data_IF_071901180040
#
_entry.id   IF_071901180040
#
_cell.length_a   1.000
_cell.length_b   1.000
_cell.length_c   1.000
_cell.angle_alpha   90.00
_cell.angle_beta   90.00
_cell.angle_gamma   90.00
#
_symmetry.space_group_name_H-M   'P 1'
#
loop_
_entity.id
_entity.type
_entity.pdbx_description
1 polymer ?
#
# COMPACT_ATOMS: atom_id res chain seq x y z
N UNK A 1 -10.67 -26.54 -7.37
CA UNK A 1 -9.70 -25.91 -7.06
C UNK A 1 -11.27 -24.26 -6.81
N UNK A 2 -11.33 -23.91 -6.10
CA UNK A 2 -12.77 -23.17 -6.05
C UNK A 2 -12.11 -21.37 -6.98
N UNK A 3 -12.47 -21.10 -7.95
CA UNK A 3 -12.32 -20.04 -8.50
C UNK A 3 -12.17 -18.87 -7.57
N UNK A 4 -11.00 -18.41 -7.05
CA UNK A 4 -11.25 -17.47 -5.94
C UNK A 4 -11.67 -16.01 -6.55
N UNK A 5 -12.20 -15.51 -6.23
CA UNK A 5 -12.59 -14.04 -6.98
C UNK A 5 -11.09 -12.46 -6.64
N UNK A 6 -11.07 -12.53 -7.63
CA UNK A 6 -9.53 -11.58 -7.81
C UNK A 6 -10.20 -10.64 -6.91
N UNK A 7 -9.55 -9.91 -5.59
CA UNK A 7 -9.16 -8.83 -5.37
C UNK A 7 -8.51 -7.51 -6.06
N UNK A 8 -9.47 -6.63 -5.88
CA UNK A 8 -8.44 -5.03 -6.02
C UNK A 8 -8.54 -4.19 -5.68
N UNK A 9 -7.51 -4.13 -5.30
CA UNK A 9 -6.39 -3.62 -3.71
C UNK A 9 -5.53 -2.32 -4.37
N UNK A 10 -6.07 -0.93 -3.93
CA UNK A 10 -4.93 -0.21 -4.38
C UNK A 10 -4.15 0.87 -2.92
N UNK A 11 -2.81 0.75 -2.68
CA UNK A 11 -2.03 0.86 -2.24
C UNK A 11 -2.00 2.57 -1.64
N UNK A 12 -2.78 3.04 -0.72
CA UNK A 12 -2.70 4.68 -0.65
C UNK A 12 -1.30 5.05 0.30
N UNK A 13 -0.59 6.10 -0.05
CA UNK A 13 0.74 6.55 0.32
C UNK A 13 0.43 7.82 1.20
N UNK A 14 -0.71 8.41 1.00
CA UNK A 14 -0.67 9.57 1.11
C UNK A 14 -0.49 10.81 0.53
N UNK A 15 0.13 10.34 -0.70
CA UNK A 15 0.41 11.28 -1.96
C UNK A 15 -0.45 11.60 -2.75
N UNK A 16 -0.22 12.56 -3.22
CA UNK A 16 -1.37 13.09 -4.36
C UNK A 16 -1.76 12.23 -5.86
N UNK A 17 -1.02 11.35 -6.18
CA UNK A 17 -1.07 10.57 -6.86
C UNK A 17 -1.66 9.15 -6.50
N UNK A 18 -1.15 8.73 -5.59
CA UNK A 18 -2.57 7.52 -4.99
C UNK A 18 -3.61 7.56 -4.65
N UNK A 19 -3.78 9.27 -4.32
CA UNK A 19 -5.21 9.83 -4.12
C UNK A 19 -5.85 10.24 -5.52
N UNK A 20 -5.40 10.66 -6.41
CA UNK A 20 -6.01 11.00 -7.71
C UNK A 20 -6.19 9.66 -8.19
N UNK A 21 -5.68 8.63 -8.35
CA UNK A 21 -5.84 7.39 -8.73
C UNK A 21 -7.19 6.69 -8.15
N UNK A 22 -7.06 7.08 -6.56
CA UNK A 22 -8.50 5.81 -5.76
C UNK A 22 -9.01 7.10 -6.30
N UNK A 23 -9.37 8.05 -6.33
CA UNK A 23 -10.32 9.29 -6.58
C UNK A 23 -11.10 8.67 -8.42
N UNK A 24 -9.83 8.63 -9.47
CA UNK A 24 -10.82 8.20 -10.18
C UNK A 24 -11.43 6.58 -10.50
N UNK A 25 -10.93 5.68 -9.83
CA UNK A 25 -10.95 4.38 -9.73
C UNK A 25 -12.47 4.56 -9.29
N UNK A 26 -12.74 5.61 -8.17
CA UNK A 26 -14.47 5.57 -7.31
C UNK A 26 -15.29 6.10 -8.77
N UNK A 27 -14.62 6.73 -9.18
CA UNK A 27 -15.68 8.01 -9.89
C UNK A 27 -15.92 7.40 -11.28
N UNK A 28 -14.95 6.37 -11.77
CA UNK A 28 -15.03 5.76 -13.42
C UNK A 28 -15.22 4.50 -13.28
N UNK A 29 -14.68 3.92 -12.33
CA UNK A 29 -15.18 2.18 -12.42
C UNK A 29 -15.42 2.19 -10.94
N UNK A 30 -17.07 2.13 -10.66
CA UNK A 30 -17.61 2.18 -9.65
C UNK A 30 -18.07 0.34 -9.53
N UNK A 31 -18.22 -0.21 -10.63
CA UNK A 31 -18.23 -1.59 -10.74
C UNK A 31 -17.63 -2.52 -10.14
N UNK A 32 -16.00 -2.01 -10.37
CA UNK A 32 -14.56 -2.26 -9.57
C UNK A 32 -14.45 -2.39 -7.90
N UNK A 33 -15.13 -3.20 -6.99
CA UNK A 33 -14.91 -3.03 -5.50
C UNK A 33 -13.89 -3.09 -5.36
N UNK A 34 -13.43 -1.90 -4.59
CA UNK A 34 -11.48 -1.35 -4.36
C UNK A 34 -11.24 -1.67 -3.23
N UNK A 35 -10.78 -2.32 -2.53
CA UNK A 35 -10.00 -1.87 -1.50
C UNK A 35 -8.96 -1.53 -1.35
N UNK A 36 -8.87 -0.33 0.07
CA UNK A 36 -8.21 0.61 0.14
C UNK A 36 -7.15 0.06 1.33
N UNK A 37 -5.89 0.15 1.29
CA UNK A 37 -4.55 -0.15 1.96
C UNK A 37 -3.69 0.81 2.23
N UNK A 38 -3.33 1.07 3.31
CA UNK A 38 -2.61 2.24 4.19
C UNK A 38 -1.04 1.17 4.92
N UNK A 39 0.19 1.11 4.35
CA UNK A 39 0.96 0.77 4.93
C UNK A 39 1.45 1.85 6.24
N UNK A 40 1.13 1.38 7.48
CA UNK A 40 1.44 2.58 8.18
C UNK A 40 2.66 2.04 9.38
N UNK A 41 3.68 3.05 8.92
CA UNK A 41 5.17 3.05 9.31
C UNK A 41 4.95 3.45 11.02
N UNK A 42 4.19 3.60 11.33
CA UNK A 42 3.82 4.71 12.89
C UNK A 42 5.40 5.91 13.01
N UNK A 43 5.59 6.05 11.85
CA UNK A 43 6.34 7.37 11.36
C UNK A 43 5.63 8.35 10.38
N UNK A 44 4.47 8.31 10.39
CA UNK A 44 3.69 9.27 9.58
C UNK A 44 3.23 10.33 10.37
N UNK A 45 3.24 11.53 10.08
CA UNK A 45 2.80 12.90 10.36
C UNK A 45 1.60 12.76 10.70
N UNK A 46 0.60 13.04 11.94
CA UNK A 46 -0.46 13.52 12.42
C UNK A 46 -0.94 13.84 11.38
N UNK A 47 -0.76 15.07 10.70
CA UNK A 47 -1.68 15.33 9.38
C UNK A 47 -1.83 14.39 8.19
N UNK A 48 -1.28 13.21 8.10
CA UNK A 48 -1.45 12.54 7.18
C UNK A 48 -2.40 11.15 7.76
N UNK A 49 -2.95 11.02 9.15
CA UNK A 49 -3.83 10.66 9.27
C UNK A 49 -5.37 11.47 8.99
N UNK A 50 -5.00 12.56 9.33
CA UNK A 50 -5.94 13.06 9.13
C UNK A 50 -6.37 13.28 7.81
N UNK A 51 -5.50 13.85 7.32
CA UNK A 51 -5.87 13.31 5.42
C UNK A 51 -6.32 12.23 5.31
N UNK A 52 -6.04 11.02 5.69
CA UNK A 52 -6.58 9.28 5.07
C UNK A 52 -7.81 9.65 5.66
N UNK A 53 -8.19 9.97 6.58
CA UNK A 53 -9.80 10.25 7.20
C UNK A 53 -10.91 11.16 6.40
N UNK A 54 -9.97 12.31 6.11
CA UNK A 54 -10.56 12.93 4.85
C UNK A 54 -11.16 12.09 3.31
N UNK A 55 -10.25 11.58 3.03
CA UNK A 55 -9.77 10.48 1.49
C UNK A 55 -11.22 8.96 2.10
N UNK A 56 -10.91 8.55 3.35
CA UNK A 56 -12.19 7.66 3.65
C UNK A 56 -13.36 8.08 3.84
N UNK A 57 -13.79 9.80 4.19
CA UNK A 57 -14.87 10.14 3.68
C UNK A 57 -15.57 10.40 2.41
N UNK A 58 -14.82 10.82 1.43
CA UNK A 58 -14.86 11.34 0.01
C UNK A 58 -14.79 9.78 -0.93
N UNK A 59 -13.94 8.34 -0.53
CA UNK A 59 -14.65 7.53 -1.13
C UNK A 59 -15.86 6.58 -0.92
N UNK A 60 -16.23 6.80 1.00
CA UNK A 60 -17.25 5.68 1.25
C UNK A 60 -16.65 4.77 1.74
N UNK A 61 -15.27 4.70 2.00
CA UNK A 61 -15.06 3.58 2.54
C UNK A 61 -13.57 3.68 3.09
N UNK A 62 -13.62 2.20 4.36
CA UNK A 62 -12.98 2.60 5.22
C UNK A 62 -10.87 2.29 4.35
N UNK A 63 -10.30 2.68 4.83
CA UNK A 63 -8.83 2.81 4.48
C UNK A 63 -8.25 1.51 5.71
N UNK A 64 -8.17 -0.49 5.40
CA UNK A 64 -7.35 -1.05 5.96
C UNK A 64 -6.35 -0.49 6.41
N UNK A 65 -5.42 0.04 7.30
CA UNK A 65 -3.97 -0.03 8.05
C UNK A 65 -3.25 -1.40 8.05
N UNK A 66 -2.20 -1.34 7.39
CA UNK A 66 -1.20 -2.48 7.88
C UNK A 66 -0.35 -1.92 8.31
N UNK A 67 0.34 -2.59 9.49
CA UNK A 67 1.73 -1.92 10.07
C UNK A 67 2.16 -3.75 10.40
N UNK A 68 3.44 -3.85 10.41
CA UNK A 68 4.29 -4.57 10.51
C UNK A 68 4.62 -5.43 11.77
N UNK A 69 3.58 -6.63 11.57
CA UNK A 69 3.37 -7.40 12.42
C UNK A 69 2.34 -7.20 14.20
N UNK A 70 1.44 -7.82 15.31
CA UNK A 70 0.80 -7.75 16.30
C UNK A 70 1.86 -6.89 17.41
N UNK A 71 1.18 -6.01 17.59
CA UNK A 71 1.87 -4.83 18.57
C UNK A 71 3.37 -3.93 18.27
N UNK A 72 2.90 -3.19 18.45
CA UNK A 72 3.95 -1.64 18.26
C UNK A 72 5.18 -1.84 17.28
N UNK A 73 5.66 -2.53 16.18
CA UNK A 73 6.44 -2.81 16.00
C UNK A 73 6.79 -2.09 14.52
N UNK A 74 6.90 -0.43 14.61
CA UNK A 74 6.82 -0.20 13.14
C UNK A 74 8.37 0.54 13.30
N UNK A 75 8.46 1.78 12.85
CA UNK A 75 9.80 1.82 12.33
C UNK A 75 11.08 2.13 12.96
N UNK A 76 10.30 2.42 14.90
CA UNK A 76 11.81 2.09 15.72
C UNK A 76 12.06 0.99 15.93
N UNK A 77 11.21 -0.10 15.89
CA UNK A 77 11.58 -1.71 16.14
C UNK A 77 12.59 -2.20 15.48
N UNK A 78 12.52 -1.76 13.98
CA UNK A 78 13.19 -2.40 12.90
C UNK A 78 14.65 -1.30 13.18
N UNK A 79 14.61 -0.49 13.42
CA UNK A 79 15.84 0.56 13.46
C UNK A 79 16.79 -0.16 14.61
N UNK A 80 16.17 -0.50 15.56
CA UNK A 80 16.69 -1.55 16.96
C UNK A 80 17.72 -3.05 16.31
N UNK A 81 16.61 -3.70 15.67
CA UNK A 81 17.13 -4.21 15.07
C UNK A 81 17.98 -4.67 14.03
N UNK A 82 18.17 -3.49 13.05
CA UNK A 82 19.20 -2.89 12.14
C UNK A 82 20.41 -1.94 12.84
N UNK A 83 20.03 -2.20 14.33
CA UNK A 83 21.21 -1.46 15.21
C UNK A 83 21.59 -0.06 14.80
N UNK A 84 20.41 0.85 14.50
CA UNK A 84 20.72 2.30 14.23
C UNK A 84 20.89 3.00 13.11
N UNK A 85 20.95 1.55 12.13
CA UNK A 85 21.37 1.97 10.59
C UNK A 85 20.08 2.41 9.67
N UNK A 86 19.88 3.69 9.48
CA UNK A 86 18.85 4.07 8.82
C UNK A 86 18.79 3.80 6.91
N UNK A 87 17.52 3.70 6.78
CA UNK A 87 17.54 3.23 5.54
C UNK A 87 18.42 3.83 4.37
N UNK A 88 18.31 3.06 3.17
CA UNK A 88 18.74 4.01 2.11
C UNK A 88 18.66 3.54 0.90
N UNK A 89 18.54 3.76 -0.49
CA UNK A 89 18.69 3.16 -1.73
C UNK A 89 19.27 2.07 -1.73
N UNK A 90 20.27 1.46 -1.42
CA UNK A 90 21.04 0.25 -1.41
C UNK A 90 20.13 -0.70 -0.34
N UNK A 91 19.71 -0.05 1.28
CA UNK A 91 19.62 -0.91 1.90
C UNK A 91 17.94 -0.38 2.35
N UNK A 92 17.00 -1.25 1.52
CA UNK A 92 15.88 -0.93 1.46
C UNK A 92 14.87 -1.42 2.42
N UNK A 93 15.45 -1.40 3.97
CA UNK A 93 14.94 -2.50 4.80
C UNK A 93 13.56 -2.03 5.15
N UNK A 94 13.30 -0.63 5.46
CA UNK A 94 11.79 0.14 5.65
C UNK A 94 10.94 -0.32 4.67
N UNK A 95 11.26 -0.67 3.43
CA UNK A 95 10.32 -1.01 2.50
C UNK A 95 9.51 -2.51 2.18
N UNK A 96 10.77 -2.98 2.70
CA UNK A 96 10.87 -4.43 3.12
C UNK A 96 9.70 -4.45 3.57
N UNK A 97 10.07 -4.62 5.00
CA UNK A 97 9.49 -4.91 6.56
C UNK A 97 8.75 -4.15 6.76
N UNK A 98 8.11 -2.84 6.25
CA UNK A 98 7.06 -1.50 6.82
C UNK A 98 5.99 -1.46 5.73
N UNK A 99 6.42 -2.19 4.58
CA UNK A 99 5.18 -1.99 3.32
C UNK A 99 5.07 -3.38 2.77
N UNK A 100 5.84 -3.99 2.00
CA UNK A 100 6.16 -6.02 1.19
C UNK A 100 5.19 -6.01 2.24
N UNK A 101 6.32 -7.06 3.50
CA UNK A 101 5.97 -7.93 4.19
C UNK A 101 4.19 -7.66 4.44
N UNK A 102 4.00 -6.62 5.09
CA UNK A 102 2.70 -6.48 5.55
C UNK A 102 1.57 -6.43 4.73
N UNK A 103 1.58 -6.30 3.80
CA UNK A 103 1.34 -6.32 2.70
C UNK A 103 0.82 -7.66 1.81
N UNK A 104 2.01 -8.22 2.10
CA UNK A 104 2.43 -9.71 1.29
C UNK A 104 0.99 -10.90 2.56
N UNK A 105 1.77 -10.46 3.61
CA UNK A 105 0.63 -11.47 4.62
C UNK A 105 -0.66 -10.91 4.38
N UNK A 106 -1.37 -9.50 4.55
CA UNK A 106 -2.61 -9.15 4.15
C UNK A 106 -3.27 -10.10 3.25
N UNK A 107 -2.84 -9.64 1.52
CA UNK A 107 -3.59 -10.65 0.56
C UNK A 107 -3.00 -12.27 0.92
N UNK A 108 -2.63 -12.82 1.57
CA UNK A 108 -1.93 -14.16 1.82
C UNK A 108 -0.95 -14.96 0.34
N UNK A 109 -2.48 -16.03 -0.23
CA UNK A 109 -2.54 -16.61 -1.70
C UNK A 109 -4.02 -16.14 -2.15
N UNK A 110 -4.10 -14.81 -1.89
CA UNK A 110 -5.58 -14.43 -2.90
C UNK A 110 -5.05 -13.74 -3.98
N UNK A 111 -5.79 -14.08 -5.25
CA UNK A 111 -5.41 -13.20 -6.19
C UNK A 111 -5.92 -11.84 -6.22
N UNK A 112 -5.03 -11.04 -6.44
CA UNK A 112 -4.89 -9.72 -6.34
C UNK A 112 -4.27 -8.70 -7.29
N UNK A 113 -5.22 -7.69 -8.41
CA UNK A 113 -4.60 -7.10 -8.98
C UNK A 113 -4.37 -5.86 -8.34
N UNK A 114 -2.95 -5.05 -7.85
CA UNK A 114 -2.41 -4.13 -7.52
C UNK A 114 -2.43 -3.14 -8.02
N UNK A 115 -3.24 -1.88 -7.87
CA UNK A 115 -3.21 -0.63 -8.46
C UNK A 115 -2.21 0.24 -7.64
N UNK A 116 -1.21 0.96 -8.83
CA UNK A 116 -0.34 1.59 -8.50
C UNK A 116 -0.47 2.95 -9.10
N UNK A 117 -0.25 3.92 -8.22
CA UNK A 117 -0.60 5.10 -8.84
C UNK A 117 1.34 5.67 -9.19
N UNK A 118 1.90 5.17 -10.41
CA UNK A 118 2.91 5.51 -11.42
C UNK A 118 2.80 5.92 -12.28
N UNK A 119 2.90 7.24 -12.67
CA UNK A 119 2.83 8.18 -13.88
C UNK A 119 3.49 7.62 -14.79
N UNK A 120 2.98 7.94 -16.04
CA UNK A 120 4.17 6.76 -17.31
C UNK A 120 5.35 7.73 -18.07
N UNK A 121 5.17 8.84 -16.89
CA UNK A 121 6.78 9.96 -17.51
C UNK A 121 7.57 9.77 -16.28
N UNK A 122 7.30 8.87 -15.19
CA UNK A 122 8.09 8.55 -14.45
C UNK A 122 9.47 7.54 -14.48
N UNK A 123 10.54 7.94 -14.66
CA UNK A 123 11.78 6.83 -14.80
C UNK A 123 12.15 6.43 -13.56
N UNK A 124 10.84 4.99 -13.21
CA UNK A 124 10.82 4.53 -11.94
C UNK A 124 10.42 3.27 -12.50
N UNK A 125 10.83 1.81 -11.83
CA UNK A 125 10.47 0.75 -11.76
C UNK A 125 8.97 0.31 -10.34
N UNK A 126 8.09 -0.05 -11.04
CA UNK A 126 6.62 -0.22 -10.05
C UNK A 126 7.31 -1.38 -9.36
N UNK A 127 5.96 -1.63 -8.36
CA UNK A 127 5.72 -2.30 -7.83
C UNK A 127 6.28 -4.12 -8.03
N UNK A 128 7.28 -4.56 -7.66
CA UNK A 128 7.70 -5.81 -8.22
C UNK A 128 7.33 -7.32 -6.95
N UNK A 129 6.55 -7.75 -7.38
CA UNK A 129 5.78 -8.67 -6.44
C UNK A 129 6.67 -10.36 -6.62
N UNK A 130 7.35 -10.68 -5.63
CA UNK A 130 7.84 -12.11 -5.66
C UNK A 130 6.60 -13.20 -6.09
N UNK A 131 5.96 -12.55 -5.66
CA UNK A 131 4.29 -13.78 -5.63
C UNK A 131 3.46 -13.56 -6.30
N UNK A 132 3.06 -14.68 -7.74
CA UNK A 132 2.67 -15.16 -8.62
C UNK A 132 1.03 -14.81 -8.74
N UNK A 133 0.53 -14.27 -7.45
CA UNK A 133 -0.93 -13.94 -6.88
C UNK A 133 -1.34 -12.97 -6.81
N UNK A 134 -0.18 -12.01 -7.04
CA UNK A 134 0.09 -10.11 -6.97
C UNK A 134 0.22 -9.94 -8.59
N UNK A 135 -0.79 -9.20 -9.59
CA UNK A 135 -0.94 -8.34 -10.52
C UNK A 135 -0.44 -6.64 -10.56
N UNK A 136 0.67 -6.16 -10.16
CA UNK A 136 0.36 -4.96 -10.48
C UNK A 136 -0.18 -3.77 -11.92
N UNK A 137 -0.66 -2.88 -11.77
CA UNK A 137 -1.58 -2.23 -12.84
C UNK A 137 -1.40 -1.08 -12.54
N UNK A 138 -0.65 -0.04 -13.66
CA UNK A 138 -0.47 1.19 -13.89
C UNK A 138 -1.11 2.17 -14.77
N UNK A 139 -2.27 2.73 -14.28
CA UNK A 139 -3.24 2.91 -15.08
C UNK A 139 -3.04 4.64 -15.64
N UNK A 140 -1.93 5.26 -14.87
CA UNK A 140 -1.38 6.56 -15.11
C UNK A 140 -0.55 6.73 -16.27
#
# INVERSE_FOLDING_TARGET
MSDKITRHILLLSGGKDSTALAIYMRDNHPEIEMEYVFCDTHKELPEIYEYLARIESYLGKRITKLSSEEGDRGFDHFLSIYRGYLPSPQMRWCTRQLKIEPFEKHVANDPVSLYVGIRADENREGFISTKPNITPLYPF
#
